data_IF_427501424922
#
_entry.id   IF_427501424922
#
_cell.length_a   1.000
_cell.length_b   1.000
_cell.length_c   1.000
_cell.angle_alpha   90.00
_cell.angle_beta   90.00
_cell.angle_gamma   90.00
#
_symmetry.space_group_name_H-M   'P 1'
#
loop_
_entity.id
_entity.type
_entity.pdbx_description
1 polymer ?
#
# COMPACT_ATOMS: atom_id res chain seq x y z
N UNK A 1 11.57 -8.64 9.54
CA UNK A 1 9.90 -8.69 8.89
C UNK A 1 10.16 -8.34 7.04
N UNK A 2 9.09 -8.82 6.58
CA UNK A 2 9.05 -8.35 5.22
C UNK A 2 8.26 -7.45 5.37
N UNK A 3 8.44 -6.06 4.56
CA UNK A 3 8.13 -5.15 4.94
C UNK A 3 7.54 -3.81 2.96
N UNK A 4 6.38 -4.03 2.91
CA UNK A 4 6.50 -3.09 1.53
C UNK A 4 6.23 -1.61 1.40
N UNK A 5 7.26 -0.97 0.52
CA UNK A 5 6.79 -0.05 0.31
C UNK A 5 6.50 0.45 -0.92
N UNK A 6 5.79 1.39 -0.85
CA UNK A 6 5.41 2.50 -1.89
C UNK A 6 4.78 3.56 -1.84
N UNK A 7 5.02 4.49 -3.23
CA UNK A 7 5.03 5.73 -2.70
C UNK A 7 4.38 6.76 -4.58
N UNK A 8 3.63 7.87 -4.57
CA UNK A 8 3.96 8.33 -5.56
C UNK A 8 5.35 9.05 -5.51
N UNK A 9 5.57 10.11 -7.03
CA UNK A 9 6.56 11.13 -6.93
C UNK A 9 6.27 12.22 -6.08
N UNK A 10 5.38 12.57 -5.36
CA UNK A 10 5.71 13.12 -3.95
C UNK A 10 6.13 12.32 -2.70
N UNK A 11 5.78 11.47 -2.66
CA UNK A 11 6.39 10.48 -1.53
C UNK A 11 7.80 10.33 -1.84
N UNK A 12 8.59 9.88 -3.13
CA UNK A 12 9.63 9.23 -3.37
C UNK A 12 10.86 9.81 -2.68
N UNK A 13 11.05 10.90 -2.20
CA UNK A 13 12.59 11.27 -1.13
C UNK A 13 12.06 10.49 -0.20
N UNK A 14 10.68 10.35 0.88
CA UNK A 14 10.53 10.08 2.26
C UNK A 14 10.59 8.72 1.89
N UNK A 15 10.41 8.00 0.97
CA UNK A 15 9.93 6.66 1.37
C UNK A 15 11.37 5.80 0.68
N UNK A 16 12.24 6.69 0.17
CA UNK A 16 13.91 6.24 -0.07
C UNK A 16 14.58 6.07 1.14
N UNK A 17 14.54 7.05 1.91
CA UNK A 17 15.03 7.78 3.22
C UNK A 17 14.45 6.35 4.05
N UNK A 18 13.54 6.41 4.55
CA UNK A 18 12.67 5.05 5.36
C UNK A 18 12.93 3.44 4.27
N UNK A 19 13.08 3.61 3.70
CA UNK A 19 13.86 2.21 3.00
C UNK A 19 15.56 1.98 3.15
N UNK A 20 16.08 2.79 2.84
CA UNK A 20 17.20 2.48 3.86
C UNK A 20 17.68 2.61 5.30
N UNK A 21 16.79 3.73 5.91
CA UNK A 21 16.53 3.24 7.54
C UNK A 21 16.25 1.62 7.91
N UNK A 22 15.07 1.39 7.07
CA UNK A 22 14.57 -0.22 7.63
C UNK A 22 15.29 -1.73 7.34
N UNK A 23 16.02 -1.26 5.81
CA UNK A 23 16.98 -2.03 5.95
C UNK A 23 18.37 -2.27 6.98
N UNK A 24 18.22 -0.85 6.85
CA UNK A 24 19.78 -0.41 8.11
C UNK A 24 18.97 -1.28 9.32
N UNK A 25 17.62 -1.46 10.02
CA UNK A 25 17.00 -2.23 10.90
C UNK A 25 16.85 -3.66 10.55
N UNK A 26 17.37 -3.96 9.52
CA UNK A 26 16.89 -5.52 9.59
C UNK A 26 16.15 -5.52 9.17
N UNK A 27 14.98 -5.11 8.78
CA UNK A 27 13.84 -5.56 7.48
C UNK A 27 14.11 -6.01 5.99
N UNK A 28 13.42 -6.64 5.66
CA UNK A 28 13.44 -6.62 4.38
C UNK A 28 12.63 -5.98 3.71
N UNK A 29 13.04 -5.32 2.75
CA UNK A 29 11.78 -4.01 2.04
C UNK A 29 11.87 -4.64 1.09
N UNK A 30 10.81 -4.97 0.27
CA UNK A 30 10.11 -4.83 -0.88
C UNK A 30 9.51 -3.60 -1.24
N UNK A 31 10.52 -2.85 -2.70
CA UNK A 31 10.12 -1.59 -3.05
C UNK A 31 9.53 -1.71 -4.36
N UNK A 32 7.85 -1.41 -4.07
CA UNK A 32 7.14 -1.67 -5.66
C UNK A 32 7.23 0.26 -6.09
N UNK A 33 7.95 0.72 -5.73
CA UNK A 33 8.37 2.21 -6.53
C UNK A 33 7.33 3.27 -5.71
N UNK A 34 6.99 4.63 -6.69
CA UNK A 34 8.13 4.85 -7.62
C UNK A 34 9.86 5.00 -7.43
N UNK A 35 10.33 4.96 -8.55
CA UNK A 35 11.75 4.94 -8.75
C UNK A 35 12.62 6.46 -8.62
N UNK A 36 11.90 7.35 -8.74
CA UNK A 36 12.17 8.92 -9.17
C UNK A 36 10.76 9.61 -8.68
N UNK A 37 11.56 11.05 -8.98
CA UNK A 37 10.34 12.16 -8.66
C UNK A 37 9.50 12.38 -9.84
N UNK A 38 9.82 11.30 -11.10
CA UNK A 38 8.61 11.74 -12.40
C UNK A 38 7.23 11.74 -11.97
N UNK A 39 6.26 12.42 -12.06
CA UNK A 39 5.05 12.56 -12.39
C UNK A 39 4.49 10.85 -12.82
N UNK A 40 3.64 9.96 -11.94
CA UNK A 40 2.79 9.18 -11.59
C UNK A 40 1.95 9.36 -10.74
N UNK A 41 0.81 8.08 -11.03
CA UNK A 41 -0.20 7.89 -10.15
C UNK A 41 -0.19 7.24 -9.08
N UNK A 42 -0.35 7.28 -8.05
CA UNK A 42 -0.06 6.60 -6.68
C UNK A 42 -0.28 5.19 -6.47
N UNK A 43 -1.68 4.90 -7.61
CA UNK A 43 -2.44 3.99 -7.72
C UNK A 43 -1.58 2.56 -8.55
N UNK A 44 -0.64 2.99 -9.35
CA UNK A 44 -0.16 1.89 -9.84
C UNK A 44 1.34 0.98 -9.02
N UNK A 45 1.71 1.64 -7.87
CA UNK A 45 2.33 1.14 -6.94
C UNK A 45 2.11 0.86 -5.44
N UNK A 46 0.86 1.25 -5.35
CA UNK A 46 0.29 1.52 -3.88
C UNK A 46 -0.05 0.31 -4.29
N UNK A 47 -1.50 -0.34 -4.96
CA UNK A 47 -2.17 -1.29 -5.23
C UNK A 47 -1.28 -2.97 -5.27
N UNK A 48 -0.28 -2.68 -6.16
CA UNK A 48 0.50 -4.30 -5.65
C UNK A 48 1.37 -4.26 -4.64
N UNK A 49 1.94 -3.10 -3.89
CA UNK A 49 2.33 -3.37 -2.68
C UNK A 49 0.58 -3.84 -1.96
N UNK A 50 0.18 -3.22 -1.60
CA UNK A 50 -1.26 -3.51 -0.75
C UNK A 50 -1.47 -4.71 -1.09
N UNK A 51 -1.19 -5.30 -2.85
CA UNK A 51 -1.96 -6.70 -2.91
C UNK A 51 -0.95 -7.65 -2.40
N UNK A 52 0.36 -7.42 -2.23
CA UNK A 52 1.33 -8.15 -0.95
C UNK A 52 0.95 -8.46 -0.15
N UNK A 53 0.85 -7.55 0.37
CA UNK A 53 0.03 -7.54 2.07
C UNK A 53 -1.22 -7.94 2.50
N UNK A 54 -2.19 -7.91 1.39
CA UNK A 54 -3.54 -8.84 1.33
C UNK A 54 -3.00 -9.99 1.32
N UNK A 55 -2.22 -10.96 0.18
CA UNK A 55 -1.89 -12.10 0.16
C UNK A 55 -0.89 -12.82 0.96
N UNK A 56 -0.59 -11.66 2.16
CA UNK A 56 0.25 -12.09 2.77
C UNK A 56 2.11 -12.61 2.79
N UNK A 57 2.59 -12.04 0.82
CA UNK A 57 3.58 -12.11 0.54
C UNK A 57 4.68 -11.19 1.64
N UNK A 58 3.98 -9.97 2.56
CA UNK A 58 4.69 -9.43 3.12
C UNK A 58 3.83 -9.16 4.36
N UNK A 59 4.68 -9.10 5.42
CA UNK A 59 4.34 -8.82 6.87
C UNK A 59 3.68 -7.49 6.96
N UNK A 60 4.24 -6.43 6.54
CA UNK A 60 3.44 -4.68 6.77
C UNK A 60 3.21 -4.05 5.63
N UNK A 61 2.70 -2.89 5.43
CA UNK A 61 3.05 -2.49 4.27
C UNK A 61 3.09 -0.90 4.77
N UNK A 62 4.18 0.18 4.01
CA UNK A 62 4.32 1.75 4.66
C UNK A 62 4.03 2.34 2.90
N UNK A 63 3.03 3.25 3.08
CA UNK A 63 2.91 3.86 1.74
C UNK A 63 2.47 5.38 1.90
N UNK A 64 3.66 5.74 1.08
CA UNK A 64 3.71 7.42 1.06
C UNK A 64 3.07 8.18 -0.38
N UNK A 65 1.93 9.04 0.18
CA UNK A 65 1.55 10.19 -1.18
C UNK A 65 2.02 11.41 -0.54
N UNK A 66 1.07 12.59 -1.09
CA UNK A 66 1.53 13.87 -0.84
C UNK A 66 0.92 13.80 0.77
N UNK A 67 -0.15 13.03 1.28
CA UNK A 67 -0.67 13.38 2.51
C UNK A 67 -0.88 12.34 3.04
N UNK A 68 -1.08 11.00 2.23
CA UNK A 68 -1.43 9.78 3.15
C UNK A 68 -2.79 9.19 2.53
N UNK A 69 -3.45 9.85 2.42
CA UNK A 69 -5.38 9.86 2.60
C UNK A 69 -5.27 8.89 1.17
N UNK A 70 -4.96 9.53 0.05
CA UNK A 70 -5.29 8.56 -1.23
C UNK A 70 -4.71 7.14 -1.03
N UNK A 71 -3.38 7.03 -0.51
CA UNK A 71 -3.13 5.11 -0.47
C UNK A 71 -3.75 4.51 0.81
N UNK A 72 -3.91 5.47 1.76
CA UNK A 72 -4.75 4.71 2.57
C UNK A 72 -6.39 4.45 2.07
N UNK A 73 -6.96 4.96 1.12
CA UNK A 73 -7.95 4.42 0.74
C UNK A 73 -7.49 3.71 -0.43
N UNK A 74 -7.04 3.27 -1.32
CA UNK A 74 -6.81 1.94 -1.96
C UNK A 74 -6.20 0.73 -0.94
N UNK A 75 -5.62 1.30 -0.38
CA UNK A 75 -4.86 0.13 0.88
C UNK A 75 -5.87 -0.90 1.31
N UNK A 76 -7.11 0.03 1.80
CA UNK A 76 -8.28 -0.32 2.54
C UNK A 76 -9.82 -0.67 1.98
N UNK A 77 -9.02 -0.94 0.07
CA UNK A 77 -9.89 -1.37 -0.57
C UNK A 77 -9.76 -3.13 -0.30
N UNK A 78 -8.12 -3.52 0.11
CA UNK A 78 -7.99 -4.77 -0.07
C UNK A 78 -7.94 -5.98 0.45
N UNK A 79 -8.40 -7.40 0.40
CA UNK A 79 -8.65 -8.21 1.88
C UNK A 79 -7.89 -8.07 2.85
N UNK A 80 -8.02 -8.21 3.84
CA UNK A 80 -7.48 -8.21 5.26
C UNK A 80 -6.20 -6.89 5.05
N UNK A 81 -6.84 -5.86 4.67
CA UNK A 81 -5.31 -5.06 5.50
C UNK A 81 -6.77 -4.31 5.77
N UNK A 82 -5.72 -3.28 6.64
CA UNK A 82 -6.61 -2.25 7.55
C UNK A 82 -5.31 -1.04 7.73
N UNK A 83 -5.59 0.09 6.91
CA UNK A 83 -4.47 0.91 6.84
C UNK A 83 -4.77 2.76 7.65
N UNK A 84 -3.99 2.59 8.47
CA UNK A 84 -4.50 3.99 8.85
C UNK A 84 -3.21 4.86 8.34
N UNK A 85 -3.63 6.29 8.43
CA UNK A 85 -3.08 7.32 7.99
C UNK A 85 -2.39 8.21 9.17
N UNK A 86 -1.40 8.33 9.59
CA UNK A 86 -0.60 8.73 10.89
C UNK A 86 0.31 10.05 10.18
N UNK A 87 0.45 10.97 10.66
CA UNK A 87 1.46 12.15 10.07
C UNK A 87 2.11 12.34 11.78
N UNK A 88 1.66 11.75 12.75
CA UNK A 88 2.56 12.32 13.93
C UNK A 88 2.51 10.71 14.99
N UNK A 89 3.70 10.68 15.98
CA UNK A 89 4.00 9.33 16.76
C UNK A 89 2.42 8.61 17.83
N UNK A 90 1.92 9.54 17.73
CA UNK A 90 0.94 9.35 18.82
C UNK A 90 -0.45 8.73 17.67
N UNK A 91 -0.64 9.10 16.86
CA UNK A 91 -1.48 8.61 15.99
C UNK A 91 -0.75 7.29 15.30
N UNK A 92 0.34 7.44 15.18
CA UNK A 92 1.09 6.05 14.57
C UNK A 92 0.57 4.75 16.18
N UNK A 93 1.18 4.96 17.27
CA UNK A 93 0.73 4.41 18.25
C UNK A 93 -0.04 3.81 18.59
N UNK A 94 -1.50 4.77 18.08
CA UNK A 94 -2.73 4.57 18.67
C UNK A 94 -3.60 3.72 17.19
N UNK A 95 -3.25 3.85 15.98
CA UNK A 95 -3.12 3.17 15.09
C UNK A 95 -2.63 1.70 15.19
N UNK A 96 -2.03 1.37 16.08
CA UNK A 96 -1.75 -0.18 16.32
C UNK A 96 -2.40 -0.68 17.43
N UNK A 97 -1.89 -0.15 18.80
CA UNK A 97 -2.77 -0.27 20.11
C UNK A 97 -4.45 -0.48 19.95
N UNK A 98 -5.06 0.09 19.05
CA UNK A 98 -6.52 0.24 19.14
C UNK A 98 -7.03 -0.53 18.27
N UNK A 99 -6.35 -0.40 16.85
CA UNK A 99 -6.94 -0.76 15.60
C UNK A 99 -6.01 -1.60 14.79
N UNK A 100 -5.03 -2.28 15.08
CA UNK A 100 -3.93 -3.40 14.72
C UNK A 100 -3.86 -3.18 13.50
N UNK A 101 -3.53 -2.14 13.09
CA UNK A 101 -3.45 -1.98 11.58
C UNK A 101 -1.52 -2.75 11.21
N UNK A 102 -2.27 -2.63 10.15
CA UNK A 102 -1.19 -3.64 9.40
C UNK A 102 -0.41 -2.97 7.67
N UNK A 103 -1.15 -1.65 7.84
CA UNK A 103 -0.74 -0.71 6.77
C UNK A 103 -0.24 0.87 7.50
N UNK A 104 0.85 1.54 6.98
CA UNK A 104 0.93 2.76 7.51
C UNK A 104 0.67 3.57 6.50
N UNK A 105 -0.17 4.38 6.09
CA UNK A 105 0.02 6.05 4.94
C UNK A 105 0.61 7.21 5.65
N UNK A 106 1.64 7.50 4.97
CA UNK A 106 2.02 8.88 5.79
C UNK A 106 2.21 10.06 4.88
N UNK A 107 1.93 11.14 4.92
CA UNK A 107 2.03 12.37 3.91
C UNK A 107 3.46 12.65 3.92
N UNK A 108 4.07 12.64 2.77
CA UNK A 108 5.82 13.13 1.88
C UNK A 108 5.66 14.39 2.22
N UNK A 109 4.23 15.18 1.91
CA UNK A 109 4.33 16.69 1.67
C UNK A 109 4.26 17.48 3.18
N UNK A 110 3.30 16.57 3.80
CA UNK A 110 3.06 17.04 5.52
C UNK A 110 4.34 16.90 6.45
N UNK A 111 4.86 15.34 6.21
CA UNK A 111 6.15 15.40 7.35
C UNK A 111 7.29 15.30 6.79
N UNK A 112 8.33 15.64 7.88
CA UNK A 112 9.67 15.41 7.18
C UNK A 112 10.42 14.28 7.86
N UNK A 113 11.20 14.08 6.78
CA UNK A 113 12.08 12.49 7.37
C UNK A 113 12.45 12.20 8.46
N UNK A 114 12.71 13.16 9.82
CA UNK A 114 13.14 13.05 11.45
C UNK A 114 11.90 12.43 12.08
N UNK A 115 10.51 13.03 11.36
CA UNK A 115 9.20 13.10 12.07
C UNK A 115 8.75 11.66 11.60
N UNK A 116 8.78 11.28 10.59
CA UNK A 116 8.39 10.38 9.46
C UNK A 116 9.00 8.57 10.56
N UNK A 117 10.47 9.36 10.75
CA UNK A 117 11.52 8.09 11.53
C UNK A 117 10.49 7.62 12.40
N UNK A 118 10.33 8.81 13.23
CA UNK A 118 9.88 8.37 14.60
C UNK A 118 7.98 7.61 14.55
N UNK A 119 7.95 8.48 13.74
CA UNK A 119 5.79 7.76 13.28
C UNK A 119 5.84 6.35 12.83
N UNK A 120 7.34 5.93 12.03
CA UNK A 120 7.59 4.30 10.99
C UNK A 120 7.89 3.52 12.59
N UNK A 121 8.86 4.19 13.66
CA UNK A 121 9.69 3.54 14.80
C UNK A 121 8.72 3.43 15.66
N UNK A 122 7.68 3.88 15.86
CA UNK A 122 6.58 3.79 16.64
C UNK A 122 5.58 2.86 16.11
N UNK A 123 5.36 2.96 15.26
CA UNK A 123 4.19 1.98 14.57
C UNK A 123 4.93 0.72 14.34
N UNK A 124 6.16 0.43 14.06
CA UNK A 124 6.43 -1.01 14.11
C UNK A 124 7.25 -1.35 15.69
N UNK A 125 6.92 -1.03 16.58
CA UNK A 125 7.37 -1.01 17.53
C UNK A 125 6.12 -1.02 18.60
N UNK A 126 4.96 -0.42 17.97
CA UNK A 126 4.05 -0.91 19.09
C UNK A 126 3.14 -2.04 18.70
N UNK A 127 2.87 -2.66 20.13
CA UNK A 127 2.07 -3.74 20.06
C UNK A 127 0.72 -3.61 20.15
N UNK A 128 -0.25 -4.74 20.21
CA UNK A 128 -1.79 -4.55 19.98
C UNK A 128 -2.41 -4.76 21.08
N UNK A 129 -3.08 -3.81 22.07
CA UNK A 129 -3.37 -3.97 23.46
C UNK A 129 -4.49 -4.96 23.51
N UNK A 130 -5.16 -5.36 22.48
CA UNK A 130 -6.35 -6.46 22.80
C UNK A 130 -7.29 -5.94 23.44
N UNK A 131 -8.23 -6.87 24.20
CA UNK A 131 -9.64 -6.52 25.54
C UNK A 131 -10.26 -6.12 24.73
N UNK A 132 -10.82 -4.51 25.08
CA UNK A 132 -11.99 -4.01 24.14
C UNK A 132 -11.49 -3.31 22.56
N UNK A 133 -10.40 -3.65 22.75
CA UNK A 133 -9.74 -3.17 21.17
C UNK A 133 -10.26 -4.05 20.30
N UNK A 134 -9.71 -5.20 20.77
CA UNK A 134 -10.02 -6.78 20.19
C UNK A 134 -11.02 -6.53 19.36
N UNK A 135 -12.48 -6.96 20.29
CA UNK A 135 -13.91 -7.16 20.01
C UNK A 135 -14.43 -5.64 19.17
N UNK A 136 -14.03 -4.56 19.06
CA UNK A 136 -14.28 -4.05 17.79
C UNK A 136 -13.49 -4.26 16.23
N UNK A 137 -12.12 -4.43 16.54
CA UNK A 137 -10.99 -5.11 15.23
C UNK A 137 -12.03 -6.09 14.71
N UNK A 138 -12.30 -7.24 15.59
CA UNK A 138 -13.70 -8.40 14.87
C UNK A 138 -14.34 -7.71 14.66
N UNK A 139 -15.12 -6.72 14.91
CA UNK A 139 -16.43 -6.08 14.16
C UNK A 139 -15.79 -5.39 12.86
N UNK A 140 -15.03 -4.96 13.04
CA UNK A 140 -14.61 -4.31 11.52
C UNK A 140 -13.89 -5.16 10.84
N UNK A 141 -13.07 -6.58 10.93
CA UNK A 141 -13.16 -7.50 9.79
C UNK A 141 -14.32 -8.31 9.41
N UNK A 142 -15.35 -8.21 10.48
CA UNK A 142 -16.75 -9.30 10.30
C UNK A 142 -18.00 -8.10 9.25
N UNK A 143 -17.59 -6.88 9.21
CA UNK A 143 -18.05 -6.02 8.02
C UNK A 143 -17.48 -6.04 6.70
N UNK A 144 -16.01 -6.15 7.38
CA UNK A 144 -15.05 -6.01 5.74
C UNK A 144 -15.45 -7.85 5.09
N UNK A 145 -15.59 -8.51 5.65
CA UNK A 145 -15.72 -10.45 5.72
C UNK A 145 -17.60 -9.83 4.74
N UNK A 146 -18.21 -9.05 5.26
CA UNK A 146 -19.96 -9.24 4.98
C UNK A 146 -19.80 -8.24 3.95
N UNK A 147 -19.32 -7.06 3.35
CA UNK A 147 -19.27 -5.87 2.02
C UNK A 147 -18.06 -7.11 1.01
N UNK A 148 -17.56 -7.82 1.33
CA UNK A 148 -16.70 -8.26 0.27
C UNK A 148 -17.55 -8.97 -0.57
N UNK A 149 -17.18 -9.04 -2.01
CA UNK A 149 -17.60 -10.07 -3.09
C UNK A 149 -17.25 -11.57 -2.81
N UNK A 150 -17.49 -12.83 -2.91
CA UNK A 150 -17.26 -13.91 -3.16
C UNK A 150 -15.56 -13.86 -3.46
N UNK A 151 -14.90 -14.86 -3.32
CA UNK A 151 -13.26 -14.85 -4.28
C UNK A 151 -13.47 -15.36 -4.87
N UNK A 152 -14.79 -16.40 -5.82
CA UNK A 152 -15.38 -16.60 -7.21
C UNK A 152 -15.76 -15.14 -8.28
N UNK A 153 -16.01 -14.14 -7.39
CA UNK A 153 -16.56 -12.80 -7.86
C UNK A 153 -15.45 -12.03 -8.14
N UNK A 154 -13.85 -12.25 -7.07
CA UNK A 154 -12.58 -11.59 -6.97
C UNK A 154 -11.68 -11.74 -7.73
N UNK A 155 -11.81 -12.97 -8.12
CA UNK A 155 -10.49 -13.52 -9.09
C UNK A 155 -10.04 -12.63 -10.41
N UNK A 156 -10.88 -11.80 -10.94
CA UNK A 156 -10.63 -10.62 -11.70
C UNK A 156 -9.01 -10.08 -11.72
N UNK A 157 -8.35 -10.43 -12.58
CA UNK A 157 -6.95 -9.98 -13.07
C UNK A 157 -7.01 -8.94 -13.20
N UNK A 158 -6.46 -7.77 -12.37
CA UNK A 158 -5.96 -6.35 -12.57
C UNK A 158 -4.25 -6.46 -12.95
N UNK A 159 -4.38 -5.63 -13.96
CA UNK A 159 -3.12 -5.35 -14.54
C UNK A 159 -2.76 -4.10 -14.96
N UNK A 160 -1.84 -3.53 -14.28
CA UNK A 160 -1.17 -2.30 -13.62
C UNK A 160 0.08 -1.83 -15.52
N UNK A 161 0.26 -0.81 -15.00
CA UNK A 161 1.22 0.04 -15.97
C UNK A 161 2.96 -1.43 -15.39
N UNK A 162 3.16 -1.22 -14.55
CA UNK A 162 3.95 -1.89 -13.74
C UNK A 162 4.38 -3.45 -14.16
N UNK A 163 2.92 -4.00 -14.33
CA UNK A 163 2.75 -5.67 -14.53
C UNK A 163 3.10 -5.35 -15.82
N UNK A 164 2.85 -4.68 -16.92
CA UNK A 164 3.17 -4.34 -18.34
C UNK A 164 4.79 -4.18 -18.64
N UNK A 165 5.17 -2.88 -17.59
CA UNK A 165 6.66 -3.46 -17.75
C UNK A 165 7.52 -4.20 -17.38
N UNK A 166 7.07 -4.84 -16.36
CA UNK A 166 7.89 -6.18 -16.10
C UNK A 166 8.06 -7.22 -16.66
N UNK A 167 6.65 -7.51 -17.69
CA UNK A 167 6.16 -8.33 -18.19
C UNK A 167 7.62 -7.96 -19.97
N UNK A 168 7.81 -6.89 -20.36
CA UNK A 168 8.77 -6.04 -21.41
C UNK A 168 9.55 -6.40 -20.78
N UNK A 169 10.03 -5.82 -19.85
CA UNK A 169 11.60 -6.44 -19.34
C UNK A 169 12.12 -8.36 -19.30
N UNK A 170 11.01 -9.08 -19.14
CA UNK A 170 11.42 -10.14 -19.20
C UNK A 170 10.73 -11.34 -20.21
N UNK A 171 10.61 -10.01 -21.46
CA UNK A 171 9.79 -10.85 -23.22
C UNK A 171 8.81 -11.73 -22.58
N UNK A 172 8.52 -11.97 -21.67
CA UNK A 172 6.75 -12.26 -21.48
C UNK A 172 5.89 -12.16 -21.81
N UNK A 173 4.59 -12.81 -22.70
CA UNK A 173 3.33 -12.06 -22.63
C UNK A 173 2.68 -12.30 -21.41
N UNK A 174 1.71 -11.35 -21.24
CA UNK A 174 0.33 -10.91 -20.17
C UNK A 174 -0.72 -11.79 -21.16
N UNK A 175 -0.97 -12.80 -20.45
CA UNK A 175 -2.37 -13.04 -20.71
C UNK A 175 -3.41 -12.35 -20.37
N UNK A 176 -4.35 -11.80 -21.08
CA UNK A 176 -5.92 -11.01 -20.82
C UNK A 176 -7.41 -11.81 -21.23
N UNK A 177 -8.18 -11.84 -20.28
CA UNK A 177 -9.57 -12.31 -20.75
C UNK A 177 -10.77 -11.47 -20.27
N UNK A 178 -11.58 -11.25 -20.88
CA UNK A 178 -12.73 -10.45 -20.64
C UNK A 178 -13.07 -9.79 -19.27
N UNK A 179 -12.51 -10.63 -18.11
CA UNK A 179 -13.12 -10.52 -17.01
C UNK A 179 -11.79 -9.62 -16.20
N UNK A 180 -10.05 -9.52 -17.26
CA UNK A 180 -9.45 -8.51 -16.54
C UNK A 180 -9.80 -7.39 -16.75
N UNK A 181 -9.41 -6.45 -15.55
CA UNK A 181 -9.27 -5.32 -15.37
C UNK A 181 -8.27 -4.83 -15.56
N UNK A 182 -7.89 -3.74 -16.69
CA UNK A 182 -7.09 -2.83 -17.10
C UNK A 182 -7.00 -1.40 -16.27
N UNK A 183 -5.89 -1.34 -15.90
CA UNK A 183 -5.99 0.74 -14.96
C UNK A 183 -6.22 0.95 -16.08
N UNK A 184 -6.48 2.49 -15.81
CA UNK A 184 -6.68 3.88 -16.76
C UNK A 184 -5.05 3.53 -17.31
N UNK A 185 -3.94 4.27 -16.42
CA UNK A 185 -2.50 4.32 -17.02
C UNK A 185 -2.38 2.79 -18.00
N UNK A 186 -2.53 1.79 -17.63
CA UNK A 186 -2.68 0.66 -18.95
C UNK A 186 -3.54 1.11 -20.72
N UNK A 187 -4.58 1.49 -20.38
CA UNK A 187 -5.68 1.67 -21.13
C UNK A 187 -5.05 2.88 -22.29
N UNK A 188 -4.62 3.84 -21.46
CA UNK A 188 -3.82 4.99 -22.13
C UNK A 188 -2.92 4.24 -22.50
N UNK A 189 -1.18 3.58 -22.27
CA UNK A 189 -0.76 2.84 -22.80
C UNK A 189 -0.86 1.80 -24.05
N UNK A 190 -1.98 1.67 -23.99
CA UNK A 190 -2.96 0.60 -25.07
C UNK A 190 -2.82 1.21 -25.95
N UNK A 191 -3.43 2.63 -25.81
CA UNK A 191 -4.50 3.87 -27.03
C UNK A 191 -6.03 3.67 -26.79
N UNK A 192 -6.45 2.88 -25.77
CA UNK A 192 -7.67 2.57 -25.25
C UNK A 192 -8.16 3.33 -24.57
N UNK A 193 -7.44 4.71 -24.46
CA UNK A 193 -8.17 5.72 -23.85
C UNK A 193 -9.05 6.44 -24.56
N UNK A 194 -10.37 6.54 -24.70
CA UNK A 194 -11.55 7.60 -24.99
C UNK A 194 -10.91 9.11 -24.98
N UNK A 195 -10.97 9.22 -26.15
CA UNK A 195 -12.21 10.34 -26.93
C UNK A 195 -13.51 10.59 -25.74
N UNK A 196 -12.72 11.22 -24.74
CA UNK A 196 -13.87 11.74 -23.96
C UNK A 196 -13.24 13.25 -23.03
#
# INVERSE_FOLDING_TARGET
MKIALACDHAGFALKDHLARRLTAAGHDVQDFGTRNEDSVDFVDHVYPATLALSEARVDRAILVDGAGYPSGIVANMLPGVFAAVANDPVSARLAREHSNTNALCIGGRIVGSVMADQIVDTWLATDFLGGKYAVRVDKVRALDAKHRRSASEQARKVVTVNDVRDALRHKRSLLLDDDTILTPSVKDLLGEGTVG
#
